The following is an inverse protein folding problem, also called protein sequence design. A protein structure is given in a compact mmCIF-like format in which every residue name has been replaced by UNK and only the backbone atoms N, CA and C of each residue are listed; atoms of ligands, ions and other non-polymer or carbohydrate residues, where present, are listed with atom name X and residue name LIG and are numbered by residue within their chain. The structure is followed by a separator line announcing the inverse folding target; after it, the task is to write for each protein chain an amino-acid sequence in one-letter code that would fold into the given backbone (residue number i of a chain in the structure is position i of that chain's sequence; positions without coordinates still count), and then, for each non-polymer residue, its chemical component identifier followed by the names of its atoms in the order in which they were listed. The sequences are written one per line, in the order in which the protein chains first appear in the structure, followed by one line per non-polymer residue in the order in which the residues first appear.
data_IF_154849144460
#
_entry.id   IF_154849144460
#
_cell.length_a   1.000
_cell.length_b   1.000
_cell.length_c   1.000
_cell.angle_alpha   90.00
_cell.angle_beta   90.00
_cell.angle_gamma   90.00
#
_symmetry.space_group_name_H-M   'P 1'
#
loop_
_entity.id
_entity.type
_entity.pdbx_description
1 polymer ?
#
# COMPACT_ATOMS: atom_id res chain seq x y z
N UNK A 1 -59.97 -5.23 -7.93
CA UNK A 1 -59.39 -4.48 -8.87
C UNK A 1 -57.93 -3.87 -8.31
N UNK A 2 -56.92 -4.02 -8.42
CA UNK A 2 -55.55 -4.65 -9.08
C UNK A 2 -54.25 -4.01 -7.82
N UNK A 3 -53.47 -5.10 -7.83
CA UNK A 3 -52.23 -5.16 -7.20
C UNK A 3 -51.43 -4.46 -8.10
N UNK A 4 -50.77 -2.98 -8.67
CA UNK A 4 -49.55 -2.70 -9.42
C UNK A 4 -49.69 -1.52 -9.24
N UNK A 5 -48.23 -0.68 -8.50
CA UNK A 5 -47.81 0.15 -8.88
C UNK A 5 -46.46 0.15 -7.40
N UNK A 6 -45.80 -1.10 -6.78
CA UNK A 6 -45.00 -0.65 -5.73
C UNK A 6 -43.67 -0.16 -6.80
N UNK A 7 -44.20 1.38 -6.64
CA UNK A 7 -42.77 1.85 -7.15
C UNK A 7 -41.51 1.03 -7.06
N UNK A 8 -40.79 0.68 -7.65
CA UNK A 8 -39.36 -0.08 -8.18
C UNK A 8 -38.55 0.73 -7.28
N UNK A 9 -37.76 0.53 -5.87
CA UNK A 9 -37.06 1.06 -5.13
C UNK A 9 -36.05 1.29 -5.84
N UNK A 10 -35.63 2.40 -6.86
CA UNK A 10 -34.02 2.57 -7.23
C UNK A 10 -33.35 3.09 -6.33
N UNK A 11 -33.30 3.41 -5.07
CA UNK A 11 -33.21 3.55 -3.77
C UNK A 11 -31.58 2.65 -3.10
N UNK A 12 -31.87 1.22 -2.89
CA UNK A 12 -31.18 0.36 -2.72
C UNK A 12 -30.54 0.21 -3.36
N UNK A 13 -30.64 -0.01 -4.92
CA UNK A 13 -29.90 -0.45 -6.01
C UNK A 13 -28.68 0.82 -6.20
N UNK A 14 -29.02 2.02 -5.88
CA UNK A 14 -28.22 2.82 -5.46
C UNK A 14 -27.00 3.40 -4.95
N UNK A 15 -28.04 2.50 -3.22
CA UNK A 15 -26.92 2.48 -1.86
C UNK A 15 -25.74 1.34 -2.31
N UNK A 16 -26.35 0.31 -2.68
CA UNK A 16 -25.80 -0.41 -3.63
C UNK A 16 -24.43 -0.44 -4.39
N UNK A 17 -24.59 0.03 -5.48
CA UNK A 17 -23.72 0.72 -6.38
C UNK A 17 -22.89 1.80 -5.93
N UNK A 18 -23.47 2.77 -4.70
CA UNK A 18 -22.28 3.76 -4.22
C UNK A 18 -21.54 2.86 -2.68
N UNK A 19 -22.12 2.02 -2.32
CA UNK A 19 -20.70 1.28 -1.51
C UNK A 19 -19.92 0.29 -2.34
N UNK A 20 -20.37 0.18 -3.58
CA UNK A 20 -19.66 -0.71 -4.47
C UNK A 20 -18.37 0.08 -5.05
N UNK A 21 -19.20 1.17 -5.32
CA UNK A 21 -17.98 2.34 -5.86
C UNK A 21 -16.94 2.68 -4.89
N UNK A 22 -17.58 2.36 -3.65
CA UNK A 22 -16.51 2.71 -2.83
C UNK A 22 -15.36 1.58 -1.47
N UNK A 23 -16.31 0.92 -1.85
CA UNK A 23 -15.45 -0.40 -1.87
C UNK A 23 -14.36 -1.15 -2.70
N UNK A 24 -14.47 -0.81 -3.99
CA UNK A 24 -13.24 -0.69 -5.13
C UNK A 24 -12.50 0.45 -4.74
N UNK A 25 -12.91 1.92 -4.95
CA UNK A 25 -12.01 3.22 -4.49
C UNK A 25 -11.44 2.80 -3.35
N UNK A 26 -11.59 1.98 -2.04
CA UNK A 26 -10.60 2.00 -0.62
C UNK A 26 -10.30 0.61 -0.75
N UNK A 27 -10.32 -0.48 -1.67
CA UNK A 27 -9.40 -1.73 -1.90
C UNK A 27 -8.22 -1.14 -3.15
N UNK A 28 -8.28 -0.14 -4.04
CA UNK A 28 -7.41 0.61 -4.73
C UNK A 28 -6.25 1.57 -4.32
N UNK A 29 -7.07 2.09 -3.30
CA UNK A 29 -6.52 3.16 -1.95
C UNK A 29 -5.10 2.28 -1.42
N UNK A 30 -5.82 1.15 -0.72
CA UNK A 30 -5.07 0.04 0.12
C UNK A 30 -3.97 -0.96 -0.51
N UNK A 31 -4.43 -0.73 -1.55
CA UNK A 31 -3.53 -1.52 -2.43
C UNK A 31 -2.32 -0.64 -2.92
N UNK A 32 -2.60 0.47 -3.61
CA UNK A 32 -1.79 1.40 -4.01
C UNK A 32 -0.75 1.94 -2.29
N UNK A 33 -1.48 1.81 -0.78
CA UNK A 33 -0.56 2.13 -0.08
C UNK A 33 0.13 1.48 0.37
N UNK A 34 -0.37 -0.23 0.09
CA UNK A 34 0.81 -1.13 0.84
C UNK A 34 1.31 -1.30 0.10
N UNK A 35 1.45 -1.07 -1.49
CA UNK A 35 2.87 -1.41 -2.58
C UNK A 35 3.69 -0.37 -1.73
N UNK A 36 3.58 0.64 -1.68
CA UNK A 36 4.01 2.21 -1.33
C UNK A 36 4.89 1.92 0.09
N UNK A 37 4.03 1.15 0.86
CA UNK A 37 4.31 0.91 2.52
C UNK A 37 5.67 -0.23 2.12
N UNK A 38 5.20 -1.27 1.33
CA UNK A 38 6.20 -2.30 1.37
C UNK A 38 7.54 -2.29 0.54
N UNK A 39 7.52 -1.46 -0.10
CA UNK A 39 8.88 -0.60 -0.93
C UNK A 39 9.73 -0.35 0.48
N UNK A 40 8.99 1.10 0.67
CA UNK A 40 9.25 1.84 1.77
C UNK A 40 9.99 0.81 3.28
N UNK A 41 9.21 -0.55 3.60
CA UNK A 41 9.52 -0.80 4.94
C UNK A 41 10.83 -2.11 4.40
N UNK A 42 10.92 -2.44 2.93
CA UNK A 42 12.17 -2.79 2.57
C UNK A 42 13.70 -2.29 2.63
N UNK A 43 13.25 -1.04 2.10
CA UNK A 43 14.40 0.00 2.10
C UNK A 43 14.98 0.43 3.29
N UNK A 44 14.10 0.93 4.29
CA UNK A 44 14.02 1.09 5.93
C UNK A 44 15.14 -0.57 6.47
N UNK A 45 14.52 -1.42 6.05
CA UNK A 45 14.96 -2.62 6.82
C UNK A 45 16.28 -3.15 6.29
N UNK A 46 16.38 -2.75 4.98
CA UNK A 46 18.32 -3.10 4.17
C UNK A 46 19.03 -1.89 4.88
N UNK A 47 18.81 -0.70 5.36
CA UNK A 47 19.22 0.30 5.42
C UNK A 47 19.87 0.01 6.90
N UNK A 48 19.07 -0.13 7.61
CA UNK A 48 19.12 -1.09 8.80
C UNK A 48 19.89 -1.75 9.27
N UNK A 49 19.57 -3.29 8.14
CA UNK A 49 20.55 -4.39 8.27
C UNK A 49 22.01 -3.76 8.44
N UNK A 50 22.70 -2.69 7.14
CA UNK A 50 23.56 -2.33 6.39
C UNK A 50 24.37 -1.23 7.76
N UNK A 51 23.66 -1.07 8.49
CA UNK A 51 24.36 0.38 9.96
C UNK A 51 24.54 -0.93 10.80
N UNK A 52 23.61 -2.40 11.02
CA UNK A 52 23.93 -3.31 11.94
C UNK A 52 25.39 -3.73 11.25
N UNK A 53 25.71 -3.56 10.73
CA UNK A 53 26.84 -4.66 10.06
C UNK A 53 27.99 -3.75 10.17
N UNK A 54 27.82 -2.21 9.67
CA UNK A 54 28.77 -1.15 9.78
C UNK A 54 29.05 -1.07 11.91
N UNK A 55 28.11 -1.20 12.62
CA UNK A 55 28.14 -1.23 14.24
C UNK A 55 29.08 -2.57 14.62
N UNK A 56 28.89 -3.71 13.96
CA UNK A 56 29.66 -4.83 14.34
C UNK A 56 31.26 -4.84 13.65
N UNK A 57 31.67 -3.60 12.73
CA UNK A 57 32.91 -3.79 12.13
C UNK A 57 33.09 -4.85 11.21
N UNK A 58 32.05 -5.80 10.86
CA UNK A 58 32.00 -6.48 9.69
C UNK A 58 32.07 -5.73 8.29
N UNK A 59 31.45 -4.33 8.15
CA UNK A 59 31.49 -3.48 7.17
C UNK A 59 32.36 -2.10 7.19
N UNK A 60 33.59 -1.97 6.12
CA UNK A 60 34.18 -0.56 6.22
C UNK A 60 33.13 0.36 6.21
N UNK A 61 33.40 1.76 6.43
CA UNK A 61 32.98 3.22 6.16
C UNK A 61 32.97 3.45 4.61
N UNK A 62 33.91 2.79 3.87
CA UNK A 62 34.14 2.89 2.34
C UNK A 62 32.96 1.98 1.70
N UNK A 63 32.81 0.86 2.37
CA UNK A 63 32.06 -0.38 1.99
C UNK A 63 30.73 0.16 1.63
N UNK A 64 30.62 0.53 3.24
CA UNK A 64 28.89 1.16 3.46
C UNK A 64 28.49 1.96 2.40
N UNK A 65 29.45 3.08 2.44
CA UNK A 65 29.25 4.31 0.87
C UNK A 65 28.86 4.21 -0.38
N UNK A 66 29.81 2.84 -0.90
CA UNK A 66 29.94 2.17 -1.86
C UNK A 66 28.40 1.46 -2.23
N UNK A 67 28.23 0.43 -0.97
CA UNK A 67 26.53 -0.39 -1.16
C UNK A 67 25.18 0.62 -0.79
N UNK A 68 25.65 1.94 -0.12
CA UNK A 68 24.44 3.09 -0.40
C UNK A 68 24.10 3.93 -1.21
N UNK A 69 25.51 4.16 -1.97
CA UNK A 69 25.39 4.67 -3.49
C UNK A 69 24.76 3.85 -4.60
N UNK A 70 25.23 2.47 -4.16
CA UNK A 70 24.20 1.27 -5.19
C UNK A 70 22.94 0.74 -5.14
N UNK A 71 22.64 1.52 -3.66
CA UNK A 71 21.02 1.12 -3.33
C UNK A 71 19.90 2.29 -3.59
N UNK A 72 21.06 2.94 -3.68
CA UNK A 72 19.87 4.55 -4.01
C UNK A 72 19.48 5.47 -5.67
N UNK A 73 20.41 3.59 -6.75
CA UNK A 73 20.25 4.83 -7.63
C UNK A 73 19.25 3.82 -8.41
#
# INVERSE_FOLDING_TARGET
MGLENDGFSFFPFAVLFCLTLFCIAAVRIYAIRHRYKNGNLQDRDIALMLKNRLAKGELDEKEYRMLKELLTK
#
